data_IF_296058892381
#
_entry.id   IF_296058892381
#
_cell.length_a   1.000
_cell.length_b   1.000
_cell.length_c   1.000
_cell.angle_alpha   90.00
_cell.angle_beta   90.00
_cell.angle_gamma   90.00
#
_symmetry.space_group_name_H-M   'P 1'
#
loop_
_entity.id
_entity.type
_entity.pdbx_description
1 polymer ?
#
# COMPACT_ATOMS: atom_id res chain seq x y z
N UNK A 1 46.93 4.00 5.82
CA UNK A 1 46.25 4.61 5.99
C UNK A 1 45.04 3.74 5.75
N UNK A 2 44.71 3.17 6.37
CA UNK A 2 43.27 2.25 5.67
C UNK A 2 42.03 3.02 5.84
N UNK A 3 41.38 3.43 5.15
CA UNK A 3 39.89 3.96 5.30
C UNK A 3 39.07 2.78 5.58
N UNK A 4 38.92 2.09 6.48
CA UNK A 4 37.56 1.43 6.85
C UNK A 4 35.87 2.01 6.45
N UNK A 5 36.19 1.75 5.55
CA UNK A 5 34.62 1.97 4.70
C UNK A 5 33.30 2.01 5.83
N UNK A 6 32.64 2.95 6.63
CA UNK A 6 31.54 3.48 7.38
C UNK A 6 30.74 2.19 6.41
N UNK A 7 30.15 1.58 7.12
CA UNK A 7 28.82 0.48 6.33
C UNK A 7 27.69 1.68 5.57
N UNK A 8 27.17 1.57 4.40
CA UNK A 8 26.33 2.06 4.05
C UNK A 8 24.76 1.77 4.82
N UNK A 9 24.75 2.88 5.50
CA UNK A 9 23.37 2.31 6.37
C UNK A 9 22.23 3.04 5.16
N UNK A 10 21.43 2.27 5.15
CA UNK A 10 19.86 1.77 4.64
C UNK A 10 19.81 3.41 5.04
N UNK A 11 19.53 4.45 4.30
CA UNK A 11 19.18 5.88 4.77
C UNK A 11 17.45 5.07 4.64
N UNK A 12 16.73 4.46 3.62
CA UNK A 12 14.97 4.04 3.24
C UNK A 12 14.82 3.45 4.71
N UNK A 13 15.49 2.58 5.06
CA UNK A 13 15.06 1.81 5.81
C UNK A 13 14.99 2.57 7.36
N UNK A 14 16.34 3.37 7.64
CA UNK A 14 16.04 4.32 8.76
C UNK A 14 15.18 4.65 8.60
N UNK A 15 14.50 5.55 7.25
CA UNK A 15 13.53 6.90 7.26
C UNK A 15 11.90 5.73 8.20
N UNK A 16 11.94 4.66 7.22
CA UNK A 16 10.25 3.90 7.79
C UNK A 16 10.51 3.77 9.31
N UNK A 17 11.62 3.10 9.88
CA UNK A 17 11.47 3.39 11.65
C UNK A 17 11.02 4.43 12.27
N UNK A 18 12.13 5.26 11.67
CA UNK A 18 11.96 6.73 12.48
C UNK A 18 10.58 7.79 12.60
N UNK A 19 10.21 7.18 10.80
CA UNK A 19 9.21 8.45 10.65
C UNK A 19 8.06 8.25 11.63
N UNK A 20 7.73 7.08 11.99
CA UNK A 20 6.39 7.11 13.08
C UNK A 20 6.71 8.01 14.42
N UNK A 21 7.86 7.75 14.81
CA UNK A 21 8.14 8.28 16.09
C UNK A 21 8.11 9.87 15.70
N UNK A 22 8.86 10.03 14.48
CA UNK A 22 9.61 11.44 14.25
C UNK A 22 8.03 12.46 13.94
N UNK A 23 7.45 11.81 13.22
CA UNK A 23 5.87 12.58 12.61
C UNK A 23 4.95 12.80 13.90
N UNK A 24 4.40 11.64 14.76
CA UNK A 24 3.90 11.45 16.25
C UNK A 24 4.72 12.97 17.37
N UNK A 25 5.61 12.88 17.08
CA UNK A 25 6.47 13.85 18.29
C UNK A 25 6.36 15.35 17.49
N UNK A 26 6.26 15.39 16.10
CA UNK A 26 6.47 16.69 15.34
C UNK A 26 4.60 17.31 15.59
N UNK A 27 3.83 16.17 15.04
CA UNK A 27 2.54 16.83 15.39
C UNK A 27 1.73 16.48 16.63
N UNK A 28 2.41 15.81 17.57
CA UNK A 28 1.58 15.65 19.18
C UNK A 28 2.74 16.71 19.96
N UNK A 29 3.46 17.14 19.84
CA UNK A 29 4.08 17.89 20.60
C UNK A 29 3.98 19.35 20.81
N UNK A 30 4.53 19.93 21.72
CA UNK A 30 4.02 20.91 22.49
C UNK A 30 3.99 22.09 22.00
N UNK A 31 4.89 22.41 20.75
CA UNK A 31 5.03 23.60 19.80
C UNK A 31 4.64 22.92 18.46
N UNK A 32 3.38 22.32 17.96
CA UNK A 32 2.52 22.14 16.92
C UNK A 32 1.69 23.22 17.48
N UNK A 33 1.72 24.07 16.18
CA UNK A 33 0.56 24.87 15.88
C UNK A 33 -0.09 24.34 14.38
N UNK A 34 -1.37 24.94 14.74
CA UNK A 34 -2.50 24.49 13.53
C UNK A 34 -2.33 23.49 12.40
N UNK A 35 -2.50 22.38 13.67
CA UNK A 35 -2.62 20.77 13.02
C UNK A 35 -3.79 20.93 13.19
N UNK A 36 -3.97 20.31 12.05
CA UNK A 36 -5.65 19.75 11.70
C UNK A 36 -6.10 18.68 12.71
N UNK A 37 -6.83 18.21 12.66
CA UNK A 37 -8.15 17.02 13.50
C UNK A 37 -7.89 15.57 13.23
N UNK A 38 -7.62 15.75 11.76
CA UNK A 38 -7.28 14.48 11.11
C UNK A 38 -5.96 14.45 10.96
N UNK A 39 -5.21 15.36 10.65
CA UNK A 39 -3.58 14.92 10.65
C UNK A 39 -3.43 14.64 12.25
N UNK A 40 -3.89 14.94 13.43
CA UNK A 40 -3.53 14.95 14.94
C UNK A 40 -4.02 13.54 15.28
N UNK A 41 -5.65 12.85 14.58
CA UNK A 41 -5.82 11.88 15.01
C UNK A 41 -5.02 10.78 13.90
N UNK A 42 -4.26 10.67 12.69
CA UNK A 42 -3.56 10.47 12.07
C UNK A 42 -2.23 9.87 12.98
N UNK A 43 -1.44 11.20 13.87
CA UNK A 43 -0.05 11.02 14.59
C UNK A 43 -0.29 10.35 15.67
N UNK A 44 -1.61 10.26 16.11
CA UNK A 44 -2.09 9.20 17.69
C UNK A 44 -2.33 7.76 17.34
N UNK A 45 -1.51 6.94 15.96
CA UNK A 45 -2.08 5.73 15.98
C UNK A 45 -3.52 5.24 15.78
N UNK A 46 -3.49 4.04 15.06
CA UNK A 46 -4.51 3.31 14.94
C UNK A 46 -5.14 2.75 16.10
N UNK A 47 -6.38 2.62 16.27
CA UNK A 47 -6.70 1.37 17.24
C UNK A 47 -6.64 0.13 16.68
N UNK A 48 -6.62 -0.77 17.62
CA UNK A 48 -5.76 -2.26 17.60
C UNK A 48 -6.33 -2.85 17.19
N UNK A 49 -7.47 -2.95 16.77
CA UNK A 49 -8.38 -3.67 16.02
C UNK A 49 -8.51 -3.05 14.46
N UNK A 50 -8.16 -3.86 13.72
CA UNK A 50 -8.19 -3.80 12.24
C UNK A 50 -9.51 -4.91 12.24
N UNK A 51 -10.43 -4.14 11.14
CA UNK A 51 -11.74 -4.80 10.55
C UNK A 51 -11.75 -5.28 9.22
N UNK A 52 -11.45 -6.23 8.93
CA UNK A 52 -11.54 -6.87 7.39
C UNK A 52 -12.62 -7.31 7.00
N UNK A 53 -12.72 -6.85 5.91
CA UNK A 53 -14.00 -6.74 4.58
C UNK A 53 -13.15 -7.64 2.94
N UNK A 54 -14.50 -8.25 2.59
CA UNK A 54 -14.53 -9.46 1.62
C UNK A 54 -14.35 -8.31 -0.08
N UNK A 55 -14.53 -7.62 0.19
CA UNK A 55 -15.11 -6.02 -0.93
C UNK A 55 -15.22 -4.86 -0.59
N UNK A 56 -15.12 -3.92 -1.31
CA UNK A 56 -15.99 -2.59 -1.35
C UNK A 56 -15.83 -2.17 -2.56
N UNK A 57 -16.71 -0.65 -2.28
CA UNK A 57 -16.75 0.18 -3.56
C UNK A 57 -16.22 1.33 -3.23
N UNK A 58 -15.51 1.64 -4.33
CA UNK A 58 -14.36 2.65 -4.61
C UNK A 58 -14.36 3.36 -5.50
N UNK A 59 -14.74 4.58 -5.77
CA UNK A 59 -15.15 5.79 -6.84
C UNK A 59 -16.01 4.62 -7.39
N UNK A 60 -17.11 4.29 -6.94
CA UNK A 60 -18.22 3.63 -8.28
C UNK A 60 -17.80 2.26 -8.74
N UNK A 61 -16.85 2.22 -8.57
CA UNK A 61 -15.65 0.83 -8.77
C UNK A 61 -16.29 -0.63 -7.55
N UNK A 62 -16.98 -1.85 -8.31
CA UNK A 62 -16.86 -2.60 -7.27
C UNK A 62 -15.16 -3.38 -7.06
N UNK A 63 -14.89 -3.80 -5.86
CA UNK A 63 -13.60 -4.66 -5.43
C UNK A 63 -14.36 -5.63 -4.69
N UNK A 64 -13.92 -6.83 -5.13
CA UNK A 64 -13.84 -7.97 -4.57
C UNK A 64 -12.85 -8.94 -4.00
N UNK A 65 -12.49 -9.47 -2.93
CA UNK A 65 -11.39 -10.31 -2.79
C UNK A 65 -11.11 -11.66 -3.39
N UNK A 66 -10.03 -11.95 -3.83
CA UNK A 66 -10.37 -13.58 -4.65
C UNK A 66 -10.95 -14.25 -3.70
N UNK A 67 -11.09 -14.42 -2.66
CA UNK A 67 -11.83 -15.70 -1.97
C UNK A 67 -13.12 -15.02 -1.83
N UNK A 68 -13.74 -14.07 -2.26
CA UNK A 68 -15.29 -14.04 -2.50
C UNK A 68 -15.42 -14.10 -3.84
N UNK A 69 -14.38 -13.54 -5.05
CA UNK A 69 -14.88 -14.11 -6.25
C UNK A 69 -14.90 -15.31 -6.55
N UNK A 70 -14.57 -16.52 -5.99
CA UNK A 70 -15.49 -17.50 -6.21
C UNK A 70 -16.91 -17.96 -6.59
N UNK A 71 -17.14 -17.05 -5.63
CA UNK A 71 -18.65 -17.03 -5.36
C UNK A 71 -19.67 -16.39 -6.30
N UNK A 72 -19.01 -15.13 -7.08
CA UNK A 72 -19.56 -14.05 -7.81
C UNK A 72 -19.79 -14.53 -9.26
N UNK A 73 -20.42 -13.65 -10.22
CA UNK A 73 -20.02 -14.29 -11.30
C UNK A 73 -19.58 -13.33 -12.26
N UNK A 74 -19.21 -11.97 -11.37
CA UNK A 74 -18.07 -10.92 -11.79
C UNK A 74 -16.73 -11.43 -11.25
N UNK A 75 -15.65 -11.07 -12.33
CA UNK A 75 -14.13 -11.67 -11.38
C UNK A 75 -13.83 -9.55 -11.21
N UNK A 76 -13.38 -9.12 -10.33
CA UNK A 76 -13.30 -7.93 -9.63
C UNK A 76 -12.21 -7.77 -8.60
N UNK A 77 -11.36 -8.60 -8.60
CA UNK A 77 -10.26 -9.05 -8.13
C UNK A 77 -9.00 -8.08 -8.07
N UNK A 78 -8.81 -8.02 -9.47
CA UNK A 78 -7.87 -7.13 -9.97
C UNK A 78 -7.58 -5.76 -9.55
N UNK A 79 -5.88 -5.67 -9.45
CA UNK A 79 -6.02 -4.16 -8.91
C UNK A 79 -4.59 -3.56 -9.93
N UNK A 80 -4.91 -2.29 -10.53
CA UNK A 80 -3.67 -1.96 -11.23
C UNK A 80 -3.63 -0.90 -11.03
N UNK A 81 -2.29 -0.21 -10.78
CA UNK A 81 -1.94 1.09 -9.87
C UNK A 81 -0.81 1.84 -10.87
N UNK A 82 -0.89 2.62 -11.20
CA UNK A 82 0.27 3.65 -11.69
C UNK A 82 1.33 3.99 -10.77
N UNK A 83 2.39 3.84 -10.57
CA UNK A 83 3.36 4.25 -9.89
C UNK A 83 4.36 4.82 -10.52
N UNK A 84 5.51 5.69 -9.79
CA UNK A 84 6.70 5.95 -10.40
C UNK A 84 7.52 5.87 -9.24
N UNK A 85 8.62 5.16 -10.09
CA UNK A 85 9.92 4.97 -8.86
C UNK A 85 10.99 5.45 -9.91
N UNK A 86 11.65 6.14 -8.98
CA UNK A 86 13.01 6.87 -9.55
C UNK A 86 12.90 7.96 -10.83
N UNK A 87 11.87 8.56 -10.87
CA UNK A 87 11.19 9.00 -12.10
C UNK A 87 11.04 7.85 -13.28
N UNK A 88 10.69 7.06 -13.23
CA UNK A 88 10.50 6.21 -14.25
C UNK A 88 9.15 5.69 -14.09
N UNK A 89 7.77 5.79 -14.99
CA UNK A 89 6.67 5.24 -14.60
C UNK A 89 6.80 3.79 -14.32
N UNK A 90 6.12 3.42 -13.52
CA UNK A 90 6.16 1.94 -13.13
C UNK A 90 4.47 1.31 -12.92
N UNK A 91 4.23 0.52 -13.52
CA UNK A 91 2.58 -0.50 -13.36
C UNK A 91 2.86 -1.59 -12.56
N UNK A 92 2.06 -1.36 -11.41
CA UNK A 92 1.88 -2.61 -10.74
C UNK A 92 0.32 -3.39 -10.72
N UNK A 93 0.52 -4.48 -10.75
CA UNK A 93 -0.78 -5.45 -11.22
C UNK A 93 -0.74 -6.01 -9.78
N UNK A 94 -1.99 -6.38 -9.42
CA UNK A 94 -1.79 -7.42 -8.12
C UNK A 94 -3.62 -7.98 -8.24
N UNK A 95 -3.27 -8.75 -7.03
CA UNK A 95 -4.85 -9.27 -7.09
C UNK A 95 -5.33 -9.02 -5.75
N UNK A 96 -6.38 -8.44 -5.08
CA UNK A 96 -6.81 -8.39 -4.27
C UNK A 96 -7.20 -9.54 -2.88
N UNK A 97 -6.40 -9.38 -1.80
CA UNK A 97 -6.41 -10.77 -0.79
C UNK A 97 -7.63 -9.84 0.48
N UNK A 98 -7.32 -9.11 0.83
CA UNK A 98 -8.18 -8.49 2.11
C UNK A 98 -8.17 -6.75 1.65
N UNK A 99 -9.76 -6.12 2.09
CA UNK A 99 -10.22 -4.55 2.64
C UNK A 99 -9.68 -4.21 3.95
N UNK A 100 -8.68 -3.89 4.41
CA UNK A 100 -8.71 -3.55 5.75
C UNK A 100 -8.83 -2.22 6.49
N UNK A 101 -9.94 -1.80 7.29
CA UNK A 101 -10.10 -0.73 7.72
C UNK A 101 -9.45 -0.15 9.07
N UNK A 102 -8.43 0.51 8.86
CA UNK A 102 -8.09 1.20 10.67
C UNK A 102 -8.84 2.72 11.10
N UNK A 103 -8.83 2.34 12.17
CA UNK A 103 -10.18 3.38 12.78
C UNK A 103 -8.90 3.84 13.90
N UNK A 104 -9.14 5.43 13.81
CA UNK A 104 -8.36 6.36 14.41
C UNK A 104 -9.02 7.06 15.39
N UNK A 105 -8.91 7.93 16.30
CA UNK A 105 -9.20 8.57 17.00
C UNK A 105 -10.29 9.89 16.04
N UNK A 106 -11.39 10.03 16.72
CA UNK A 106 -12.43 10.55 16.03
C UNK A 106 -13.64 10.45 15.00
N UNK A 107 -13.01 8.84 14.93
CA UNK A 107 -13.92 8.13 14.09
C UNK A 107 -13.70 8.52 12.68
N UNK A 108 -12.17 8.51 12.91
CA UNK A 108 -11.48 8.90 11.12
C UNK A 108 -11.05 7.39 10.92
N UNK A 109 -11.06 6.98 9.78
CA UNK A 109 -10.88 5.76 9.43
C UNK A 109 -10.08 5.91 8.18
N UNK A 110 -9.57 5.12 7.81
CA UNK A 110 -8.33 4.85 6.57
C UNK A 110 -8.76 3.19 6.31
N UNK A 111 -8.94 3.11 4.24
CA UNK A 111 -9.17 1.79 4.31
C UNK A 111 -7.92 1.43 3.21
N UNK A 112 -7.47 0.19 3.63
CA UNK A 112 -6.58 -0.24 2.73
C UNK A 112 -6.62 -1.34 1.92
N UNK A 113 -6.32 -1.69 0.80
CA UNK A 113 -6.03 -2.81 -0.41
C UNK A 113 -4.63 -3.72 -0.03
N UNK A 114 -4.64 -5.23 1.18
CA UNK A 114 -4.04 -5.90 0.78
C UNK A 114 -4.00 -6.56 0.05
N UNK A 115 -2.79 -6.68 -0.84
CA UNK A 115 -2.58 -7.02 -2.83
C UNK A 115 -1.67 -8.11 -2.53
N UNK A 116 -1.99 -9.22 -3.33
CA UNK A 116 -0.66 -10.08 -3.98
C UNK A 116 -0.58 -9.37 -4.90
N UNK A 117 1.11 -8.74 -5.05
CA UNK A 117 1.72 -7.77 -6.70
C UNK A 117 2.06 -8.95 -7.05
N UNK A 118 1.88 -9.10 -8.41
CA UNK A 118 2.92 -9.89 -9.88
C UNK A 118 4.10 -9.27 -9.94
N UNK A 119 5.16 -9.89 -9.98
CA UNK A 119 6.04 -9.85 -10.66
C UNK A 119 5.98 -9.62 -11.85
N UNK A 120 6.53 -8.34 -12.62
CA UNK A 120 5.84 -7.63 -13.90
C UNK A 120 7.70 -7.03 -14.53
N UNK A 121 9.01 -7.49 -13.93
CA UNK A 121 10.05 -6.90 -14.00
C UNK A 121 10.45 -8.06 -15.45
N UNK A 122 11.27 -7.47 -16.14
CA UNK A 122 12.36 -7.81 -17.71
C UNK A 122 11.42 -9.53 -17.90
N UNK A 123 10.75 -8.77 -19.00
CA UNK A 123 10.32 -9.90 -20.29
C UNK A 123 9.26 -10.76 -20.07
N UNK A 124 9.59 -11.69 -19.19
CA UNK A 124 9.19 -12.97 -18.26
C UNK A 124 7.51 -12.48 -17.59
N UNK A 125 7.43 -11.41 -17.12
CA UNK A 125 6.92 -11.27 -16.34
C UNK A 125 5.45 -10.23 -16.78
N UNK A 126 5.43 -9.77 -17.72
CA UNK A 126 4.58 -9.12 -19.01
C UNK A 126 4.70 -9.45 -20.37
N UNK A 127 3.53 -9.38 -20.55
CA UNK A 127 3.76 -9.62 -22.33
C UNK A 127 2.42 -8.09 -22.70
N UNK A 128 3.21 -7.13 -23.40
CA UNK A 128 1.66 -6.38 -23.89
C UNK A 128 2.01 -6.56 -25.17
N UNK A 129 0.83 -6.48 -26.00
CA UNK A 129 0.21 -6.35 -27.35
C UNK A 129 -0.39 -5.14 -27.77
N UNK A 130 -0.95 -5.16 -29.47
CA UNK A 130 -1.38 -3.26 -29.57
C UNK A 130 -3.23 -3.48 -28.84
N UNK A 131 -3.29 -4.70 -28.29
CA UNK A 131 -4.84 -4.60 -27.65
C UNK A 131 -5.19 -4.97 -25.73
N UNK A 132 -3.89 -5.84 -25.69
CA UNK A 132 -3.68 -6.05 -24.05
C UNK A 132 -2.72 -5.95 -23.36
N UNK A 133 -2.39 -6.33 -21.88
CA UNK A 133 -1.32 -6.35 -21.44
C UNK A 133 -1.40 -7.56 -20.62
N UNK A 134 -0.62 -8.89 -20.86
CA UNK A 134 -1.35 -10.20 -19.74
C UNK A 134 0.13 -10.16 -18.68
N UNK A 135 0.00 -10.96 -17.68
CA UNK A 135 0.67 -10.43 -16.83
C UNK A 135 0.79 -11.69 -16.34
N UNK A 136 1.93 -12.73 -16.20
CA UNK A 136 2.24 -13.67 -15.52
C UNK A 136 1.77 -14.05 -13.80
N UNK A 137 0.83 -14.65 -13.21
CA UNK A 137 0.20 -14.78 -12.43
C UNK A 137 0.96 -15.80 -11.55
N UNK A 138 1.94 -16.17 -11.52
CA UNK A 138 2.72 -17.59 -11.27
C UNK A 138 4.12 -16.91 -10.55
N UNK A 139 4.32 -15.72 -10.41
CA UNK A 139 4.99 -14.96 -9.81
C UNK A 139 4.77 -14.04 -9.36
N UNK A 140 4.90 -13.73 -7.81
CA UNK A 140 4.61 -12.04 -6.87
C UNK A 140 5.68 -11.79 -6.10
N UNK A 141 5.69 -10.72 -5.86
CA UNK A 141 6.48 -9.79 -5.58
C UNK A 141 6.21 -8.85 -4.47
N UNK A 142 6.99 -7.95 -3.68
CA UNK A 142 6.47 -7.09 -2.74
C UNK A 142 6.26 -7.14 -1.74
N UNK A 143 6.20 -8.80 -1.02
CA UNK A 143 5.76 -9.00 -0.11
C UNK A 143 5.75 -8.49 1.11
N UNK A 144 6.66 -7.57 1.42
CA UNK A 144 7.32 -7.00 2.06
C UNK A 144 6.23 -5.66 2.56
N UNK A 145 5.42 -5.45 1.30
CA UNK A 145 4.77 -4.38 1.43
C UNK A 145 3.67 -4.26 0.50
N UNK A 146 2.51 -5.25 1.00
CA UNK A 146 1.24 -5.72 0.13
C UNK A 146 0.21 -4.25 0.30
N UNK A 147 0.30 -3.44 0.73
CA UNK A 147 -0.45 -2.34 1.24
C UNK A 147 -0.32 -1.56 0.24
N UNK A 148 -1.67 -0.37 -0.54
CA UNK A 148 -2.33 0.52 -1.20
C UNK A 148 -3.54 0.99 -0.43
N UNK A 149 -3.54 2.59 -0.37
CA UNK A 149 -4.56 2.96 -0.11
C UNK A 149 -5.71 2.82 -0.88
N UNK A 150 -6.90 2.59 -0.67
CA UNK A 150 -8.02 2.67 -0.88
C UNK A 150 -8.93 3.74 -1.26
N UNK A 151 -8.40 4.60 -2.07
CA UNK A 151 -8.89 6.19 -2.92
C UNK A 151 -9.30 6.00 -3.86
#
# INVERSE_FOLDING_TARGET
MEIQGEGIIDIDHKHEVEFENWFKDRICGSNATNVSKELYSLACESDALVVVYQGCIVNDVRFHTEDREHTCRTQNSDVFVSGEDGGTKTNYYGELRNVLKLTYMGNNCVYLFECDWWDTRDGTGMQRDEHCTSVNTSRTSYHSDPFILAC
#
